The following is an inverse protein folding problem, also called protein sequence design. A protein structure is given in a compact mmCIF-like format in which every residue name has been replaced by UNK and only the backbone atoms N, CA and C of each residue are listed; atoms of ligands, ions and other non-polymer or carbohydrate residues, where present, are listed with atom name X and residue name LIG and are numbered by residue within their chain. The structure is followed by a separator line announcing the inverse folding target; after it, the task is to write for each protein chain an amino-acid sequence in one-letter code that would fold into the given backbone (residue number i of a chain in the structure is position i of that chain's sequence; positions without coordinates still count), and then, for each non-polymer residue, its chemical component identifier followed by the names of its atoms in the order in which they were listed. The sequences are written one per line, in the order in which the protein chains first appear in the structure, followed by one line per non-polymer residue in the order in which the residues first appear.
data_IF_484086531478
#
_entry.id   IF_484086531478
#
_cell.length_a   1.000
_cell.length_b   1.000
_cell.length_c   1.000
_cell.angle_alpha   90.00
_cell.angle_beta   90.00
_cell.angle_gamma   90.00
#
_symmetry.space_group_name_H-M   'P 1'
#
loop_
_entity.id
_entity.type
_entity.pdbx_description
1 polymer ?
#
# COMPACT_ATOMS: atom_id res chain seq x y z
N UNK A 1 -11.99 0.69 13.87
CA UNK A 1 -11.64 0.64 12.02
C UNK A 1 -11.30 -0.94 11.95
N UNK A 2 -12.21 -1.26 10.44
CA UNK A 2 -10.97 -2.57 9.88
C UNK A 2 -9.26 -2.49 9.64
N UNK A 3 -9.04 -3.57 10.06
CA UNK A 3 -7.36 -3.42 10.00
C UNK A 3 -7.02 -4.18 8.44
N UNK A 4 -6.03 -3.91 8.38
CA UNK A 4 -5.41 -4.45 6.68
C UNK A 4 -5.93 -5.79 6.42
N UNK A 5 -5.61 -6.96 7.31
CA UNK A 5 -5.56 -8.70 7.27
C UNK A 5 -6.87 -8.54 6.89
N UNK A 6 -8.16 -8.43 7.22
CA UNK A 6 -9.62 -8.26 7.03
C UNK A 6 -9.86 -7.89 5.00
N UNK A 7 -8.87 -7.56 4.50
CA UNK A 7 -8.81 -7.36 2.63
C UNK A 7 -8.42 -8.35 2.23
N UNK A 8 -6.98 -8.45 2.59
CA UNK A 8 -5.95 -9.22 1.70
C UNK A 8 -5.27 -10.80 3.47
N UNK A 9 -6.38 -11.47 3.33
CA UNK A 9 -6.12 -12.56 4.18
C UNK A 9 -4.29 -12.78 4.22
N UNK A 10 -3.92 -13.05 2.53
CA UNK A 10 -2.97 -13.67 2.23
C UNK A 10 -1.44 -13.05 2.56
N UNK A 11 -1.40 -11.92 2.66
CA UNK A 11 -0.41 -10.75 2.30
C UNK A 11 -0.39 -9.54 2.97
N UNK A 12 0.27 -8.69 3.60
CA UNK A 12 0.56 -7.56 4.06
C UNK A 12 1.13 -7.25 3.00
N UNK A 13 0.94 -6.28 1.92
CA UNK A 13 1.86 -5.23 1.33
C UNK A 13 2.77 -4.35 1.89
N UNK A 14 4.03 -4.05 1.08
CA UNK A 14 4.89 -2.70 1.60
C UNK A 14 4.66 -1.73 1.27
N UNK A 15 4.27 -0.75 1.81
CA UNK A 15 3.96 0.68 1.70
C UNK A 15 4.94 1.87 1.75
N UNK A 16 5.57 2.48 0.61
CA UNK A 16 6.55 3.34 0.44
C UNK A 16 5.81 4.74 0.86
N UNK A 17 6.08 5.60 1.92
CA UNK A 17 5.26 6.67 2.00
C UNK A 17 6.21 7.91 1.56
N UNK A 18 7.73 8.38 1.52
CA UNK A 18 7.83 9.49 1.59
C UNK A 18 8.98 8.84 -0.11
N UNK A 19 9.55 10.01 -0.86
CA UNK A 19 10.08 9.80 -2.08
C UNK A 19 11.75 8.90 -1.85
N UNK A 20 12.09 9.08 -0.37
CA UNK A 20 13.28 8.50 -0.28
C UNK A 20 13.30 7.00 -0.15
N UNK A 21 11.81 6.85 0.11
CA UNK A 21 11.37 5.46 0.27
C UNK A 21 11.48 4.23 -0.99
N UNK A 22 10.74 5.11 -2.19
CA UNK A 22 11.08 4.77 -3.25
C UNK A 22 12.30 4.90 -4.32
N UNK A 23 12.83 6.00 -3.65
CA UNK A 23 14.63 6.12 -4.75
C UNK A 23 15.07 4.36 -3.93
N UNK A 24 15.11 4.43 -2.88
CA UNK A 24 15.62 3.19 -1.84
C UNK A 24 15.28 1.89 -3.08
N UNK A 25 13.61 1.58 -2.89
CA UNK A 25 13.40 0.62 -3.44
C UNK A 25 13.58 0.21 -4.99
N UNK A 26 13.71 1.42 -5.40
CA UNK A 26 14.06 1.42 -7.03
C UNK A 26 15.19 1.46 -7.53
N UNK A 27 16.75 2.14 -6.76
CA UNK A 27 17.66 2.20 -7.10
C UNK A 27 18.75 1.59 -6.29
N UNK A 28 18.34 0.95 -5.03
CA UNK A 28 19.18 0.81 -3.53
C UNK A 28 19.48 -0.99 -4.10
N UNK A 29 20.60 -1.72 -4.14
CA UNK A 29 20.75 -3.00 -4.21
C UNK A 29 19.87 -3.62 -3.34
N UNK A 30 18.74 -4.80 -3.94
CA UNK A 30 17.82 -5.57 -3.28
C UNK A 30 17.94 -6.18 -1.41
N UNK A 31 18.79 -6.09 -0.86
CA UNK A 31 18.85 -6.62 0.78
C UNK A 31 18.56 -5.36 1.26
N UNK A 32 18.93 -3.82 0.52
CA UNK A 32 18.90 -2.76 1.36
C UNK A 32 17.26 -2.34 1.12
N UNK A 33 16.85 -2.49 0.01
CA UNK A 33 15.31 -1.89 0.15
C UNK A 33 14.37 -3.52 0.48
N UNK A 34 14.65 -4.44 0.30
CA UNK A 34 13.68 -5.59 1.57
C UNK A 34 14.24 -5.01 3.36
N UNK A 35 14.76 -4.28 3.10
CA UNK A 35 14.46 -3.92 4.65
C UNK A 35 13.46 -2.90 4.94
N UNK A 36 12.74 -2.08 3.85
CA UNK A 36 11.54 -1.19 3.86
C UNK A 36 10.23 -2.13 4.22
N UNK A 37 10.24 -3.57 3.77
CA UNK A 37 9.36 -4.51 4.48
C UNK A 37 8.93 -4.44 5.78
N UNK A 38 8.60 -3.48 6.21
CA UNK A 38 7.76 -3.23 7.44
C UNK A 38 6.06 -3.16 7.65
N UNK A 39 5.84 -3.91 8.71
CA UNK A 39 4.02 -3.85 8.70
C UNK A 39 3.81 -2.51 9.30
N UNK A 40 2.76 -2.22 8.18
CA UNK A 40 2.45 -0.82 8.65
C UNK A 40 2.27 -0.59 9.70
N UNK A 41 2.34 0.80 10.63
CA UNK A 41 1.90 0.57 11.99
C UNK A 41 0.41 0.55 11.35
N UNK A 42 -0.81 -0.16 12.21
CA UNK A 42 -2.30 0.03 12.39
C UNK A 42 -2.48 1.56 12.58
N UNK A 43 -3.43 1.85 11.28
CA UNK A 43 -4.04 3.06 11.76
C UNK A 43 -3.33 3.93 11.18
N UNK A 44 -2.31 4.02 9.68
CA UNK A 44 -2.34 4.91 8.87
C UNK A 44 -3.01 4.70 7.52
N UNK A 45 -3.97 3.76 7.39
CA UNK A 45 -4.64 3.99 6.41
C UNK A 45 -6.65 4.13 6.42
N UNK A 46 -6.98 4.07 5.43
CA UNK A 46 -8.84 4.39 5.94
C UNK A 46 -9.40 3.86 4.68
N UNK A 47 -10.44 3.09 4.65
CA UNK A 47 -10.67 2.60 3.57
C UNK A 47 -11.81 3.44 3.09
N UNK A 48 -11.94 4.13 1.39
CA UNK A 48 -12.48 4.97 1.04
C UNK A 48 -13.52 4.56 0.17
N UNK A 49 -13.73 3.07 -0.15
CA UNK A 49 -14.28 2.40 -1.09
C UNK A 49 -14.50 0.92 -1.13
N UNK A 50 -15.67 0.59 -1.14
CA UNK A 50 -16.00 -1.14 -1.05
C UNK A 50 -16.87 -1.13 -2.07
N UNK A 51 -16.94 -2.31 -2.92
CA UNK A 51 -17.59 -2.91 -3.89
C UNK A 51 -16.67 -3.03 -5.04
N UNK A 52 -17.28 -3.47 -6.58
CA UNK A 52 -16.87 -2.99 -7.72
C UNK A 52 -16.19 -2.20 -8.15
N UNK A 53 -15.28 -2.15 -9.11
CA UNK A 53 -14.71 -0.68 -9.62
C UNK A 53 -15.84 -0.11 -10.59
N UNK A 54 -15.93 0.53 -10.56
CA UNK A 54 -17.20 1.56 -11.70
C UNK A 54 -16.56 2.65 -11.97
N UNK A 55 -16.01 2.90 -13.28
CA UNK A 55 -15.76 4.02 -14.03
C UNK A 55 -17.05 5.11 -13.98
N UNK A 56 -16.70 6.70 -13.65
CA UNK A 56 -17.59 7.12 -14.18
C UNK A 56 -18.30 7.61 -15.31
N UNK A 57 -19.49 7.80 -15.53
CA UNK A 57 -19.60 7.86 -17.19
C UNK A 57 -19.30 9.49 -17.64
N UNK A 58 -18.97 9.01 -18.88
CA UNK A 58 -18.31 10.11 -19.24
C UNK A 58 -19.13 11.49 -19.41
N UNK A 59 -18.28 12.63 -18.97
CA UNK A 59 -19.39 13.98 -19.27
C UNK A 59 -19.57 14.44 -20.19
N UNK A 60 -20.28 14.31 -20.87
CA UNK A 60 -21.16 14.42 -22.01
C UNK A 60 -21.42 16.41 -22.01
#
# INVERSE_FOLDING_TARGET
MPKFGAVHPKATPVMLTTADEVEIWMNAPADEALKLQQPLLDRTLRIVARGAKEDPAPLT
#
